data_IF_685010063737
#
_entry.id   IF_685010063737
#
_cell.length_a   1.000
_cell.length_b   1.000
_cell.length_c   1.000
_cell.angle_alpha   90.00
_cell.angle_beta   90.00
_cell.angle_gamma   90.00
#
_symmetry.space_group_name_H-M   'P 1'
#
loop_
_entity.id
_entity.type
_entity.pdbx_description
1 polymer ?
#
# COMPACT_ATOMS: atom_id res chain seq x y z
N UNK A 1 29.98 84.34 26.62
CA UNK A 1 28.53 83.57 26.46
C UNK A 1 28.70 83.25 25.90
N UNK A 2 28.89 81.97 25.18
CA UNK A 2 28.59 81.78 23.51
C UNK A 2 27.98 80.54 23.60
N UNK A 3 26.68 80.11 22.83
CA UNK A 3 26.09 79.38 23.02
C UNK A 3 26.58 78.13 21.54
N UNK A 4 27.44 77.21 21.80
CA UNK A 4 27.08 76.25 20.34
C UNK A 4 25.81 75.59 20.47
N UNK A 5 25.89 75.43 18.69
CA UNK A 5 24.73 74.95 18.64
C UNK A 5 25.53 73.97 17.26
N UNK A 6 25.02 72.57 18.40
CA UNK A 6 25.15 71.32 17.81
C UNK A 6 24.17 70.85 16.93
N UNK A 7 24.49 70.74 15.62
CA UNK A 7 23.05 70.09 14.33
C UNK A 7 23.83 68.66 14.43
N UNK A 8 22.76 67.70 14.69
CA UNK A 8 22.94 66.20 14.81
C UNK A 8 22.35 65.61 13.35
N UNK A 9 23.52 65.42 12.12
CA UNK A 9 22.71 64.83 11.00
C UNK A 9 22.33 63.56 11.15
N UNK A 10 20.92 62.86 11.11
CA UNK A 10 20.50 61.50 11.33
C UNK A 10 20.26 61.11 10.15
N UNK A 11 21.46 60.51 9.51
CA UNK A 11 21.54 59.81 8.11
C UNK A 11 20.68 58.47 7.86
N UNK A 12 19.88 58.41 7.10
CA UNK A 12 18.64 57.54 7.57
C UNK A 12 19.09 56.76 6.90
N UNK A 13 19.81 55.56 6.51
CA UNK A 13 20.22 54.69 5.76
C UNK A 13 18.83 53.42 5.78
N UNK A 14 18.04 53.44 4.54
CA UNK A 14 17.50 52.51 4.01
C UNK A 14 17.94 51.65 3.67
N UNK A 15 18.34 50.08 4.72
CA UNK A 15 18.53 48.80 4.27
C UNK A 15 16.73 48.40 3.80
N UNK A 16 17.71 48.35 2.36
CA UNK A 16 16.40 47.42 1.48
C UNK A 16 16.75 45.82 1.49
N UNK A 17 16.30 44.85 2.31
CA UNK A 17 16.22 44.10 2.61
C UNK A 17 15.64 42.79 1.55
N UNK A 18 16.43 42.53 0.74
CA UNK A 18 16.16 41.47 -0.39
C UNK A 18 15.63 40.06 0.44
N UNK A 19 14.19 40.17 0.84
CA UNK A 19 14.08 38.91 1.50
C UNK A 19 13.80 37.77 0.20
N UNK A 20 14.89 36.49 0.36
CA UNK A 20 14.68 35.88 -1.22
C UNK A 20 12.99 35.45 -1.14
N UNK A 21 12.49 35.50 -2.13
CA UNK A 21 11.21 34.80 -3.04
C UNK A 21 11.18 33.29 -2.43
N UNK A 22 10.81 33.01 -1.95
CA UNK A 22 10.21 31.75 -1.12
C UNK A 22 9.74 31.26 -2.35
N UNK A 23 10.07 30.44 -3.55
CA UNK A 23 9.47 29.93 -4.37
C UNK A 23 8.64 28.90 -3.78
N UNK A 24 7.41 28.68 -4.16
CA UNK A 24 6.66 27.92 -3.47
C UNK A 24 6.95 26.41 -3.94
N UNK A 25 7.55 25.95 -3.52
CA UNK A 25 8.27 24.49 -4.30
C UNK A 25 7.00 23.34 -4.84
N UNK A 26 6.73 22.75 -6.04
CA UNK A 26 5.63 21.83 -5.87
C UNK A 26 5.31 20.72 -4.98
N UNK A 27 4.44 20.91 -4.33
CA UNK A 27 4.15 19.54 -3.38
C UNK A 27 2.77 19.38 -3.68
N UNK A 28 2.06 18.11 -3.68
CA UNK A 28 0.76 17.25 -4.12
C UNK A 28 0.61 17.24 -2.86
N UNK A 29 -0.67 18.03 -1.77
CA UNK A 29 -1.57 17.48 -0.93
C UNK A 29 -2.31 16.15 -1.13
N UNK A 30 -2.02 15.30 -0.50
CA UNK A 30 -2.67 13.75 -0.42
C UNK A 30 -4.01 13.75 0.47
N UNK A 31 -4.29 15.13 1.22
CA UNK A 31 -5.76 15.07 2.28
C UNK A 31 -6.19 16.45 2.22
N UNK A 32 -7.88 15.97 1.98
CA UNK A 32 -8.43 17.55 2.25
C UNK A 32 -10.03 16.74 1.81
N UNK A 33 -11.18 17.38 2.24
CA UNK A 33 -12.63 16.86 1.97
C UNK A 33 -12.54 18.63 0.93
N UNK A 34 -12.00 17.90 -0.38
CA UNK A 34 -12.53 19.26 -1.20
C UNK A 34 -12.63 18.84 -3.09
N UNK A 35 -12.68 19.54 -3.82
CA UNK A 35 -12.61 19.52 -5.44
C UNK A 35 -11.10 19.32 -5.26
N UNK A 36 -10.46 18.35 -4.94
CA UNK A 36 -8.68 18.13 -5.31
C UNK A 36 -8.87 17.68 -6.69
N UNK A 37 -8.00 18.69 -7.63
CA UNK A 37 -7.54 18.57 -8.55
C UNK A 37 -5.98 18.11 -8.79
N UNK A 38 -6.09 16.93 -9.99
CA UNK A 38 -4.49 16.14 -10.33
C UNK A 38 -4.01 17.02 -10.47
N UNK A 39 -2.18 16.94 -10.03
CA UNK A 39 -1.42 17.70 -10.70
C UNK A 39 -0.79 17.27 -11.88
N UNK A 40 -0.84 17.99 -12.88
CA UNK A 40 -0.51 17.76 -14.32
C UNK A 40 1.03 17.63 -14.29
N UNK A 41 1.14 16.66 -14.66
CA UNK A 41 2.75 16.28 -15.34
C UNK A 41 3.21 15.53 -16.53
N UNK A 42 4.32 15.87 -16.98
CA UNK A 42 4.43 15.69 -18.56
C UNK A 42 5.92 14.55 -17.71
N UNK A 43 5.75 13.20 -18.58
CA UNK A 43 7.26 12.54 -18.66
C UNK A 43 7.56 12.15 -20.23
N UNK A 44 7.90 12.73 -21.08
CA UNK A 44 8.35 12.48 -21.87
C UNK A 44 9.43 10.81 -22.32
N UNK A 45 9.71 10.48 -23.41
CA UNK A 45 10.15 9.09 -23.69
C UNK A 45 11.89 9.28 -23.20
N UNK A 46 12.60 8.53 -22.35
CA UNK A 46 13.24 8.65 -22.50
C UNK A 46 14.76 9.00 -23.07
N UNK A 47 15.62 9.81 -23.18
CA UNK A 47 16.54 9.76 -24.34
C UNK A 47 17.38 8.79 -24.28
N UNK A 48 17.71 7.55 -25.65
CA UNK A 48 17.95 6.37 -25.65
C UNK A 48 19.86 6.33 -25.59
N UNK A 49 20.57 6.04 -24.89
CA UNK A 49 21.98 5.63 -25.17
C UNK A 49 22.11 4.34 -25.25
N UNK A 50 21.65 3.91 -26.45
CA UNK A 50 22.15 2.19 -27.13
C UNK A 50 20.97 1.85 -27.84
N UNK A 51 20.42 0.47 -27.92
CA UNK A 51 19.79 0.28 -29.12
C UNK A 51 18.09 -0.09 -28.94
N UNK A 52 18.27 -0.37 -27.20
CA UNK A 52 16.66 -1.08 -27.22
C UNK A 52 15.84 0.31 -26.73
N UNK A 53 15.02 0.56 -27.62
CA UNK A 53 13.98 1.88 -27.49
C UNK A 53 12.62 1.67 -27.03
N UNK A 54 12.79 0.27 -27.19
CA UNK A 54 11.17 -0.66 -26.79
C UNK A 54 10.92 -0.19 -25.89
N UNK A 55 12.15 -1.06 -24.65
CA UNK A 55 12.51 -1.08 -23.28
C UNK A 55 12.71 0.13 -22.58
N UNK A 56 12.75 1.07 -23.32
CA UNK A 56 13.04 2.31 -22.51
C UNK A 56 11.63 3.19 -22.75
N UNK A 57 10.90 3.23 -23.75
CA UNK A 57 9.33 3.52 -23.85
C UNK A 57 8.53 2.69 -22.88
N UNK A 58 8.23 1.49 -22.27
CA UNK A 58 8.19 0.56 -21.93
C UNK A 58 7.94 1.00 -20.49
N UNK A 59 9.54 1.30 -20.02
CA UNK A 59 10.01 2.14 -18.44
C UNK A 59 8.89 3.24 -18.61
N UNK A 60 8.60 3.92 -18.90
CA UNK A 60 7.59 5.17 -18.99
C UNK A 60 6.57 5.10 -19.34
N UNK A 61 6.18 3.88 -19.75
CA UNK A 61 4.77 3.66 -19.59
C UNK A 61 4.48 3.24 -18.31
N UNK A 62 4.99 2.03 -17.83
CA UNK A 62 5.00 1.91 -16.29
C UNK A 62 4.42 2.89 -15.63
N UNK A 63 5.94 3.67 -15.44
CA UNK A 63 6.10 4.98 -14.49
C UNK A 63 4.64 6.02 -14.69
N UNK A 64 4.35 6.35 -15.89
CA UNK A 64 3.19 7.19 -16.33
C UNK A 64 1.81 6.08 -15.36
N UNK A 65 1.57 4.86 -15.63
CA UNK A 65 0.66 4.24 -15.27
C UNK A 65 0.81 4.36 -13.83
N UNK A 66 1.49 4.30 -13.13
CA UNK A 66 1.66 3.94 -11.48
C UNK A 66 1.13 5.56 -11.02
N UNK A 67 1.39 6.34 -11.42
CA UNK A 67 1.54 7.66 -10.99
C UNK A 67 -0.03 8.19 -11.05
N UNK A 68 -0.58 8.02 -12.54
CA UNK A 68 -1.94 8.11 -12.49
C UNK A 68 -3.04 6.99 -11.86
N UNK A 69 -2.37 5.81 -11.40
CA UNK A 69 -2.89 4.87 -10.80
C UNK A 69 -3.62 5.98 -9.24
N UNK A 70 -2.77 6.59 -8.74
CA UNK A 70 -2.99 7.56 -7.81
C UNK A 70 -4.45 8.29 -7.40
N UNK A 71 -4.69 8.54 -8.77
CA UNK A 71 -5.79 9.74 -8.56
C UNK A 71 -5.21 11.16 -8.49
N UNK A 72 -3.85 11.15 -8.66
CA UNK A 72 -3.05 12.42 -7.56
C UNK A 72 -2.37 13.17 -8.62
N UNK A 73 -2.43 13.18 -9.97
CA UNK A 73 -1.16 13.04 -11.07
C UNK A 73 -2.47 12.93 -12.04
N UNK A 74 -2.29 13.81 -13.17
CA UNK A 74 -3.02 14.28 -14.52
C UNK A 74 -1.21 13.84 -15.44
N UNK A 75 -1.55 12.70 -16.38
CA UNK A 75 -0.22 12.43 -17.28
C UNK A 75 -0.71 13.79 -18.48
N UNK A 76 0.41 14.39 -18.68
CA UNK A 76 -0.13 15.24 -19.82
C UNK A 76 0.24 14.14 -21.52
N UNK A 77 -0.53 14.69 -22.46
CA UNK A 77 -0.79 13.68 -23.29
C UNK A 77 0.74 14.23 -24.49
N UNK A 78 1.67 12.78 -25.06
CA UNK A 78 2.73 13.26 -25.48
C UNK A 78 2.75 13.60 -26.55
N UNK A 79 1.13 13.60 -27.37
CA UNK A 79 0.66 14.50 -28.66
C UNK A 79 0.93 15.81 -28.44
N UNK A 80 0.99 16.34 -27.01
CA UNK A 80 1.05 17.83 -27.19
C UNK A 80 2.36 18.40 -26.76
N UNK A 81 3.40 17.68 -26.46
CA UNK A 81 4.68 18.05 -26.09
C UNK A 81 5.18 19.08 -27.41
N UNK A 82 5.55 20.39 -27.14
CA UNK A 82 5.91 21.52 -27.94
C UNK A 82 7.60 20.92 -28.16
N UNK A 83 8.64 20.49 -27.33
CA UNK A 83 9.91 20.19 -27.03
C UNK A 83 9.66 18.83 -26.95
N UNK A 84 10.47 18.39 -28.01
CA UNK A 84 10.56 16.95 -28.29
C UNK A 84 12.58 16.17 -28.48
N UNK A 85 12.87 17.40 -28.71
CA UNK A 85 14.77 16.95 -28.36
C UNK A 85 14.98 17.28 -26.79
N UNK A 86 14.72 16.16 -25.82
CA UNK A 86 14.83 16.26 -24.52
C UNK A 86 16.06 15.38 -23.87
N UNK A 87 17.38 16.38 -23.37
CA UNK A 87 18.47 15.82 -22.59
C UNK A 87 18.20 15.57 -21.55
N UNK A 88 18.50 14.66 -20.59
CA UNK A 88 19.03 14.78 -19.21
C UNK A 88 20.13 15.61 -18.38
N UNK A 89 20.77 16.43 -19.86
CA UNK A 89 21.95 17.04 -19.47
C UNK A 89 21.86 18.10 -19.88
N UNK A 90 20.70 18.96 -20.18
CA UNK A 90 20.45 20.15 -20.54
C UNK A 90 18.96 20.06 -20.39
N UNK A 91 19.03 22.12 -19.58
CA UNK A 91 17.69 22.05 -18.94
C UNK A 91 16.52 22.75 -20.07
N UNK A 92 15.54 21.99 -20.01
CA UNK A 92 14.34 22.15 -20.53
C UNK A 92 13.93 23.55 -20.68
N UNK A 93 13.27 23.90 -21.93
CA UNK A 93 12.33 25.06 -22.53
C UNK A 93 11.00 25.37 -21.61
N UNK A 94 11.30 25.66 -20.43
CA UNK A 94 9.86 25.76 -19.59
C UNK A 94 9.18 26.80 -20.33
N UNK A 95 9.42 27.76 -21.05
CA UNK A 95 8.06 28.20 -21.90
C UNK A 95 7.51 27.27 -22.48
N UNK A 96 8.16 26.31 -23.18
CA UNK A 96 6.93 25.22 -24.01
C UNK A 96 5.88 24.72 -23.40
N UNK A 97 6.64 24.10 -22.24
CA UNK A 97 5.95 23.70 -20.90
C UNK A 97 4.61 24.01 -20.12
N UNK A 98 5.43 25.74 -19.99
CA UNK A 98 3.83 26.22 -19.55
C UNK A 98 2.49 26.64 -20.53
N UNK A 99 3.13 26.53 -21.84
CA UNK A 99 1.98 26.62 -22.58
C UNK A 99 0.87 25.41 -22.62
N UNK A 100 1.31 24.72 -22.13
CA UNK A 100 0.23 23.10 -22.19
C UNK A 100 -0.08 22.81 -20.44
N UNK A 101 0.67 23.93 -19.59
CA UNK A 101 0.14 24.03 -18.60
C UNK A 101 0.39 22.86 -17.63
N UNK A 102 1.71 22.40 -17.83
CA UNK A 102 2.41 21.55 -17.20
C UNK A 102 3.17 22.03 -15.86
N UNK A 103 2.79 21.30 -14.19
CA UNK A 103 3.54 21.75 -13.61
C UNK A 103 4.77 21.33 -13.03
N UNK A 104 4.86 19.80 -13.16
CA UNK A 104 5.92 18.77 -12.98
C UNK A 104 6.81 18.07 -14.39
N UNK A 105 7.63 18.10 -14.46
CA UNK A 105 8.17 17.62 -15.68
C UNK A 105 9.64 16.40 -15.38
N UNK A 106 9.25 15.14 -16.00
CA UNK A 106 10.46 14.21 -15.47
C UNK A 106 10.92 14.30 -16.82
N UNK A 107 12.28 14.62 -16.87
CA UNK A 107 13.61 13.93 -18.11
C UNK A 107 14.55 13.37 -17.71
N UNK A 108 14.76 12.24 -18.72
CA UNK A 108 15.87 10.79 -18.35
C UNK A 108 16.02 10.44 -19.29
N UNK A 109 17.11 9.73 -19.25
CA UNK A 109 18.27 8.62 -20.37
C UNK A 109 18.20 7.41 -19.87
N UNK A 110 17.76 6.56 -20.71
CA UNK A 110 17.82 4.83 -21.01
C UNK A 110 19.51 5.08 -21.54
N UNK A 111 20.31 3.53 -20.67
CA UNK A 111 21.86 3.78 -20.92
C UNK A 111 21.89 1.76 -20.59
N UNK A 112 22.36 1.41 -22.35
CA UNK A 112 22.99 -0.01 -21.71
C UNK A 112 23.86 0.14 -21.61
N UNK A 113 24.75 -0.91 -20.70
CA UNK A 113 25.69 -0.80 -19.78
C UNK A 113 26.80 -1.96 -20.48
N UNK A 114 27.91 -2.09 -20.39
CA UNK A 114 29.56 -2.79 -20.98
C UNK A 114 28.42 -4.32 -20.35
N UNK A 115 28.75 -4.63 -19.20
CA UNK A 115 28.43 -5.60 -18.55
C UNK A 115 26.63 -5.99 -18.84
N UNK A 116 26.29 -5.74 -19.37
CA UNK A 116 24.84 -5.84 -20.25
C UNK A 116 23.51 -5.95 -18.96
N UNK A 117 23.77 -4.93 -18.01
CA UNK A 117 23.11 -4.05 -17.46
C UNK A 117 22.22 -2.93 -18.13
N UNK A 118 21.36 -2.46 -17.34
CA UNK A 118 20.88 -1.14 -18.31
C UNK A 118 20.88 -0.03 -16.66
N UNK A 119 20.54 1.32 -17.17
CA UNK A 119 20.50 2.09 -15.98
C UNK A 119 19.77 3.01 -17.19
N UNK A 120 18.70 3.69 -15.53
CA UNK A 120 17.90 4.88 -16.27
C UNK A 120 18.43 6.09 -15.25
N UNK A 121 18.86 7.14 -15.55
CA UNK A 121 18.87 8.70 -15.44
C UNK A 121 17.62 9.39 -15.20
N UNK A 122 17.48 9.57 -14.39
CA UNK A 122 16.33 11.16 -14.22
C UNK A 122 16.54 12.45 -13.57
N UNK A 123 15.89 13.53 -13.95
CA UNK A 123 15.36 14.77 -13.41
C UNK A 123 14.26 14.70 -13.11
N UNK A 124 14.00 15.70 -12.22
CA UNK A 124 12.38 16.77 -11.71
C UNK A 124 12.26 18.02 -11.96
N UNK A 125 12.02 18.35 -12.95
CA UNK A 125 11.61 20.07 -13.11
C UNK A 125 10.51 20.75 -12.63
N UNK A 126 10.58 21.35 -11.92
CA UNK A 126 9.07 22.36 -11.16
C UNK A 126 9.50 23.26 -12.48
N UNK A 127 8.46 23.23 -13.02
CA UNK A 127 8.01 24.00 -15.01
C UNK A 127 7.92 25.68 -14.72
N UNK A 128 6.37 26.05 -13.58
CA UNK A 128 6.84 27.32 -12.87
C UNK A 128 7.76 28.03 -11.89
N UNK A 129 8.97 27.56 -11.09
CA UNK A 129 9.53 27.80 -10.95
C UNK A 129 10.92 28.00 -12.03
N UNK A 130 11.10 27.28 -12.49
CA UNK A 130 11.91 27.10 -13.38
C UNK A 130 13.40 26.21 -13.25
N UNK A 131 13.15 25.23 -11.89
CA UNK A 131 14.15 24.67 -11.21
C UNK A 131 14.02 23.50 -10.67
N UNK A 132 15.48 22.67 -10.68
CA UNK A 132 15.45 21.25 -10.63
C UNK A 132 15.34 20.72 -8.89
N UNK A 133 14.17 20.09 -9.08
CA UNK A 133 13.58 19.19 -7.71
C UNK A 133 14.71 18.44 -7.07
N UNK A 134 15.15 18.52 -5.88
CA UNK A 134 16.20 17.45 -5.44
C UNK A 134 15.44 16.20 -5.16
N UNK A 135 16.09 14.87 -5.54
CA UNK A 135 15.48 13.99 -5.03
C UNK A 135 16.78 13.13 -3.47
N UNK A 136 15.50 13.16 -2.50
CA UNK A 136 17.22 13.19 -1.17
C UNK A 136 18.28 14.06 -1.29
N UNK A 137 18.18 15.25 -1.84
CA UNK A 137 19.12 16.22 -1.80
C UNK A 137 20.00 16.48 -2.99
N UNK A 138 20.30 15.34 -3.95
CA UNK A 138 20.33 15.03 -5.13
C UNK A 138 19.66 16.03 -6.30
N UNK A 139 20.19 16.51 -7.52
CA UNK A 139 19.71 16.57 -8.51
C UNK A 139 18.81 16.20 -9.50
N UNK A 140 19.20 14.49 -9.36
CA UNK A 140 18.96 13.38 -9.98
C UNK A 140 18.67 12.36 -9.54
N UNK A 141 18.39 11.23 -10.38
CA UNK A 141 18.57 9.52 -9.82
C UNK A 141 19.39 8.97 -10.71
N UNK A 142 19.55 8.04 -10.23
CA UNK A 142 20.26 7.09 -11.26
C UNK A 142 19.94 5.80 -10.59
N UNK A 143 19.23 4.71 -11.40
CA UNK A 143 19.08 3.17 -11.06
C UNK A 143 19.81 2.25 -12.16
N UNK A 144 19.71 1.00 -11.76
CA UNK A 144 20.82 0.53 -12.43
C UNK A 144 20.16 -1.36 -12.30
N UNK A 145 19.82 -1.94 -13.17
CA UNK A 145 19.46 -3.71 -12.65
C UNK A 145 19.72 -4.25 -14.37
N UNK A 146 19.19 -5.92 -13.95
CA UNK A 146 19.65 -6.31 -14.90
C UNK A 146 17.87 -6.09 -16.07
N UNK A 147 18.19 -6.27 -17.21
CA UNK A 147 17.01 -6.19 -18.11
C UNK A 147 15.68 -7.27 -17.55
N UNK A 148 15.88 -8.27 -17.23
CA UNK A 148 14.67 -9.00 -16.88
C UNK A 148 14.09 -8.26 -15.93
N UNK A 149 14.50 -7.36 -14.79
CA UNK A 149 14.20 -6.70 -13.62
C UNK A 149 13.83 -5.31 -14.22
N UNK A 150 13.57 -5.06 -15.62
CA UNK A 150 12.77 -3.80 -15.74
C UNK A 150 12.10 -3.10 -15.06
N UNK A 151 10.70 -3.97 -14.97
CA UNK A 151 9.91 -3.16 -14.39
C UNK A 151 9.93 -2.90 -12.65
N UNK A 152 10.86 -3.01 -12.07
CA UNK A 152 11.78 -3.00 -10.50
C UNK A 152 12.06 -1.17 -11.33
N UNK A 153 12.42 -1.38 -12.01
CA UNK A 153 13.24 -0.09 -12.18
C UNK A 153 11.98 1.41 -12.33
N UNK A 154 11.06 0.94 -13.39
CA UNK A 154 9.88 1.58 -13.60
C UNK A 154 8.85 2.07 -12.11
N UNK A 155 8.63 1.01 -11.42
CA UNK A 155 8.15 0.99 -10.36
C UNK A 155 9.25 2.10 -9.11
N UNK A 156 10.27 1.73 -9.21
CA UNK A 156 11.31 2.45 -8.14
C UNK A 156 11.54 4.11 -8.27
N UNK A 157 11.33 4.35 -9.92
CA UNK A 157 11.15 6.14 -10.80
C UNK A 157 9.81 6.54 -10.28
N UNK A 158 9.02 5.69 -10.54
CA UNK A 158 7.21 6.15 -9.69
C UNK A 158 7.44 6.54 -8.61
N UNK A 159 8.04 5.74 -7.69
CA UNK A 159 7.94 5.58 -6.16
C UNK A 159 8.73 7.39 -5.84
N UNK A 160 10.29 7.34 -6.65
CA UNK A 160 11.05 8.52 -6.33
C UNK A 160 10.19 9.69 -6.82
N UNK A 161 9.04 9.96 -7.90
CA UNK A 161 8.22 10.56 -7.88
C UNK A 161 7.49 10.65 -7.36
N UNK A 162 6.92 10.26 -7.19
CA UNK A 162 5.40 10.18 -6.08
C UNK A 162 5.94 10.50 -4.34
N UNK A 163 7.03 10.17 -3.69
CA UNK A 163 7.77 10.42 -2.21
C UNK A 163 7.76 12.01 -2.23
N UNK A 164 8.63 12.40 -3.72
CA UNK A 164 9.56 13.78 -4.07
C UNK A 164 8.33 14.61 -4.10
N UNK A 165 7.10 14.62 -4.72
CA UNK A 165 5.36 15.69 -5.30
C UNK A 165 4.70 15.33 -3.72
N UNK A 166 4.67 14.12 -2.66
CA UNK A 166 3.53 14.10 -1.90
C UNK A 166 4.02 14.22 -0.43
N UNK A 167 5.63 13.86 -0.37
CA UNK A 167 6.01 13.16 0.88
C UNK A 167 5.50 12.10 1.76
N UNK A 168 4.90 11.59 0.93
CA UNK A 168 4.24 10.24 1.21
C UNK A 168 5.60 9.01 1.34
N UNK A 169 5.28 8.05 1.89
CA UNK A 169 6.09 6.68 1.79
C UNK A 169 5.72 6.23 0.22
N UNK A 170 6.69 5.38 0.00
CA UNK A 170 6.58 4.85 -1.73
C UNK A 170 6.01 3.29 -1.28
N UNK A 171 5.18 2.97 -2.21
CA UNK A 171 4.25 1.56 -2.36
C UNK A 171 4.23 1.00 -3.78
N UNK A 172 4.85 1.58 -5.25
CA UNK A 172 5.13 0.78 -6.37
C UNK A 172 5.70 -0.28 -6.31
N UNK A 173 6.77 -0.32 -5.82
CA UNK A 173 7.84 -1.32 -6.15
C UNK A 173 7.47 -2.70 -5.16
N UNK A 174 6.63 -3.20 -5.41
CA UNK A 174 5.75 -3.73 -4.26
C UNK A 174 5.19 -5.17 -5.11
N UNK A 175 4.42 -6.27 -4.41
CA UNK A 175 3.65 -7.32 -5.26
C UNK A 175 2.41 -7.66 -4.10
N UNK A 176 1.56 -8.02 -4.69
CA UNK A 176 0.55 -8.40 -4.15
C UNK A 176 0.17 -9.94 -4.58
N UNK A 177 0.30 -10.89 -3.35
CA UNK A 177 -0.61 -12.64 -3.45
C UNK A 177 -1.68 -12.65 -3.16
N UNK A 178 -2.63 -13.32 -4.03
CA UNK A 178 -3.56 -13.86 -3.82
C UNK A 178 -4.22 -14.99 -3.74
N UNK A 179 -5.79 -15.57 -3.95
CA UNK A 179 -6.02 -16.77 -4.57
C UNK A 179 -7.07 -16.84 -5.75
N UNK A 180 -6.21 -17.32 -7.10
CA UNK A 180 -6.27 -17.33 -7.91
C UNK A 180 -7.26 -18.09 -8.18
N UNK A 181 -8.47 -18.59 -8.49
CA UNK A 181 -9.57 -19.06 -8.91
C UNK A 181 -9.80 -19.21 -10.31
N UNK A 182 -10.37 -20.50 -10.44
CA UNK A 182 -10.74 -21.49 -11.90
C UNK A 182 -11.93 -22.30 -11.79
N UNK A 183 -12.16 -22.86 -12.42
CA UNK A 183 -13.55 -23.95 -12.59
C UNK A 183 -14.59 -23.52 -12.57
N UNK A 184 -15.56 -24.48 -12.21
CA UNK A 184 -16.59 -24.30 -11.59
C UNK A 184 -17.09 -23.95 -10.33
N UNK A 185 -18.61 -23.07 -9.81
CA UNK A 185 -18.55 -22.69 -8.60
C UNK A 185 -18.33 -24.17 -7.52
N UNK A 186 -19.20 -25.13 -8.04
CA UNK A 186 -19.17 -26.09 -7.03
C UNK A 186 -17.94 -27.06 -6.62
N UNK A 187 -16.68 -26.91 -7.57
CA UNK A 187 -15.38 -27.85 -7.76
C UNK A 187 -14.39 -26.44 -8.10
N UNK A 188 -14.27 -25.13 -7.47
CA UNK A 188 -13.04 -24.54 -7.47
C UNK A 188 -11.89 -25.01 -7.53
N UNK A 189 -10.86 -24.35 -8.25
CA UNK A 189 -9.52 -25.27 -7.87
C UNK A 189 -8.97 -23.93 -7.21
N UNK A 190 -8.29 -23.46 -5.96
CA UNK A 190 -7.63 -22.48 -5.87
C UNK A 190 -6.45 -22.47 -5.55
N UNK A 191 -5.89 -21.42 -6.38
CA UNK A 191 -4.12 -21.21 -6.22
C UNK A 191 -3.82 -20.08 -5.34
N UNK A 192 -2.64 -20.10 -4.85
CA UNK A 192 -2.11 -19.25 -4.50
C UNK A 192 -0.95 -19.10 -5.66
N UNK A 193 -1.37 -17.11 -6.13
CA UNK A 193 -0.34 -16.50 -6.54
C UNK A 193 -0.14 -15.69 -6.43
N UNK A 194 1.02 -14.53 -7.30
CA UNK A 194 1.60 -13.34 -6.92
C UNK A 194 1.72 -12.93 -8.07
N UNK A 195 1.56 -11.47 -7.85
CA UNK A 195 1.39 -10.14 -9.58
C UNK A 195 2.58 -9.87 -8.71
N UNK A 196 2.94 -8.35 -9.59
CA UNK A 196 3.40 -7.06 -8.94
C UNK A 196 2.12 -6.40 -8.97
N UNK A 197 2.28 -5.26 -8.34
CA UNK A 197 1.53 -3.99 -7.36
C UNK A 197 0.20 -3.69 -8.80
N UNK A 198 0.70 -3.48 -10.09
CA UNK A 198 -0.13 -2.95 -10.88
C UNK A 198 -0.40 -4.23 -11.50
N UNK A 199 -0.81 -5.54 -11.45
CA UNK A 199 -1.06 -6.80 -11.96
C UNK A 199 -0.38 -7.65 -13.12
N UNK A 200 0.89 -6.91 -12.87
CA UNK A 200 1.75 -7.69 -14.04
C UNK A 200 2.52 -8.71 -13.23
N UNK A 201 3.18 -9.60 -14.08
CA UNK A 201 3.85 -10.85 -13.89
C UNK A 201 3.26 -11.65 -13.21
N UNK A 202 2.07 -12.31 -13.28
CA UNK A 202 1.25 -13.22 -12.40
C UNK A 202 1.49 -14.58 -12.63
N UNK A 203 2.00 -15.17 -11.53
CA UNK A 203 2.78 -16.71 -11.59
C UNK A 203 1.59 -16.96 -10.20
N UNK A 204 1.57 -18.81 -10.23
CA UNK A 204 0.90 -19.49 -9.72
C UNK A 204 2.01 -19.57 -9.02
N UNK A 205 1.97 -20.17 -7.11
CA UNK A 205 3.15 -20.34 -6.35
C UNK A 205 2.27 -21.58 -5.90
N UNK A 206 1.55 -22.19 -6.02
CA UNK A 206 0.74 -23.72 -5.59
C UNK A 206 0.36 -24.42 -7.01
N UNK A 207 0.29 -25.75 -6.88
CA UNK A 207 -0.32 -26.28 -8.37
C UNK A 207 -2.30 -26.45 -8.24
N UNK A 208 -2.91 -26.07 -6.89
CA UNK A 208 -4.07 -26.34 -6.91
C UNK A 208 -4.93 -27.69 -6.74
N UNK A 209 -3.56 -28.66 -6.29
CA UNK A 209 -4.40 -29.70 -5.55
C UNK A 209 -4.96 -29.95 -4.41
N UNK A 210 -4.57 -28.71 -3.85
CA UNK A 210 -5.21 -28.38 -1.86
C UNK A 210 -6.07 -26.66 -2.20
N UNK A 211 -7.36 -26.73 -1.74
CA UNK A 211 -7.77 -25.62 -1.38
C UNK A 211 -6.94 -25.13 -0.29
N UNK A 212 -6.62 -23.70 -1.19
CA UNK A 212 -5.81 -22.45 -0.60
C UNK A 212 -6.31 -21.23 -0.08
N UNK A 213 -6.09 -20.52 1.30
CA UNK A 213 -7.01 -19.19 1.22
C UNK A 213 -5.81 -17.93 2.37
N UNK A 214 -6.28 -17.05 2.25
CA UNK A 214 -5.82 -16.08 3.16
C UNK A 214 -4.62 -15.61 3.16
N UNK A 215 -3.96 -16.13 1.99
CA UNK A 215 -2.50 -15.22 2.37
C UNK A 215 -2.29 -14.11 2.84
N UNK A 216 -1.02 -14.24 3.31
CA UNK A 216 -0.42 -13.10 3.84
C UNK A 216 0.86 -12.99 3.85
N UNK A 217 1.44 -11.42 3.20
CA UNK A 217 3.22 -11.38 3.57
C UNK A 217 3.78 -11.57 4.99
N UNK A 218 5.42 -12.12 5.38
CA UNK A 218 6.48 -11.64 5.63
C UNK A 218 6.84 -10.00 5.80
N UNK A 219 7.18 -9.46 7.11
CA UNK A 219 7.57 -8.07 6.89
C UNK A 219 8.52 -8.15 5.96
N UNK A 220 9.58 -9.14 5.50
CA UNK A 220 10.63 -9.70 4.77
C UNK A 220 10.00 -9.36 3.37
N UNK A 221 8.81 -9.75 2.98
CA UNK A 221 8.56 -10.13 1.71
C UNK A 221 9.18 -11.15 0.85
N UNK A 222 9.92 -12.43 1.76
CA UNK A 222 10.20 -13.43 1.48
C UNK A 222 9.21 -14.46 1.78
N UNK A 223 8.31 -14.62 2.58
CA UNK A 223 7.76 -15.49 2.95
C UNK A 223 5.93 -14.82 2.90
N UNK A 224 5.55 -15.71 2.78
CA UNK A 224 3.91 -16.31 2.55
C UNK A 224 3.53 -17.04 3.72
N UNK A 225 2.67 -16.10 5.11
CA UNK A 225 1.52 -17.32 5.88
C UNK A 225 0.38 -17.49 4.51
N UNK A 226 -0.04 -18.80 4.94
CA UNK A 226 -1.62 -19.27 3.94
C UNK A 226 -2.48 -20.56 4.96
N UNK A 227 -3.57 -20.09 4.64
CA UNK A 227 -4.35 -21.44 5.03
C UNK A 227 -4.29 -22.36 3.84
N UNK A 228 -4.23 -23.61 3.82
CA UNK A 228 -4.38 -25.14 3.56
C UNK A 228 -5.47 -25.97 3.73
N UNK A 229 -5.99 -26.69 2.98
CA UNK A 229 -6.67 -28.11 3.52
C UNK A 229 -5.85 -29.07 2.83
N UNK A 230 -4.63 -29.19 3.03
CA UNK A 230 -3.51 -30.30 2.93
C UNK A 230 -4.15 -31.26 4.29
N UNK A 231 -4.14 -32.62 4.53
CA UNK A 231 -4.25 -33.48 5.13
C UNK A 231 -5.95 -33.66 5.62
N UNK A 232 -6.75 -32.43 4.69
CA UNK A 232 -8.34 -33.02 4.92
C UNK A 232 -8.91 -31.98 6.07
N UNK A 233 -8.42 -31.14 6.35
CA UNK A 233 -8.42 -29.83 7.73
C UNK A 233 -7.97 -28.74 7.27
N UNK A 234 -8.79 -27.84 7.27
CA UNK A 234 -7.78 -25.81 7.54
C UNK A 234 -6.38 -26.13 8.35
N UNK A 235 -5.11 -25.91 8.16
CA UNK A 235 -3.81 -25.54 8.79
C UNK A 235 -3.46 -24.71 8.11
N UNK A 236 -2.58 -23.72 8.89
CA UNK A 236 -1.48 -22.40 8.45
C UNK A 236 -0.45 -23.56 8.22
N UNK A 237 0.23 -22.76 6.76
CA UNK A 237 1.22 -23.08 6.38
C UNK A 237 2.73 -21.69 5.93
N UNK A 238 3.56 -22.08 5.87
CA UNK A 238 4.67 -20.96 5.80
C UNK A 238 5.14 -21.48 4.57
N UNK A 239 5.04 -20.50 3.18
CA UNK A 239 5.97 -20.74 1.96
C UNK A 239 7.02 -19.58 2.24
N UNK A 240 7.84 -19.91 1.67
CA UNK A 240 8.92 -19.35 1.02
C UNK A 240 9.00 -19.63 -0.70
N UNK A 241 9.51 -17.96 -1.11
CA UNK A 241 8.94 -17.37 -2.55
C UNK A 241 10.01 -17.87 -3.58
N UNK A 242 11.18 -18.07 -2.71
CA UNK A 242 12.26 -17.96 -3.76
C UNK A 242 12.83 -19.73 -3.65
N UNK A 243 12.52 -20.47 -2.94
CA UNK A 243 12.63 -21.60 -2.84
C UNK A 243 11.69 -22.72 -3.44
N UNK A 244 10.32 -22.15 -3.10
CA UNK A 244 9.02 -22.73 -3.14
C UNK A 244 8.74 -23.86 -2.17
N UNK A 245 9.49 -23.71 -0.86
CA UNK A 245 9.14 -24.83 -0.13
C UNK A 245 7.96 -24.16 1.12
N UNK A 246 7.41 -25.03 1.36
CA UNK A 246 6.64 -25.23 2.23
C UNK A 246 6.55 -26.01 3.49
N UNK A 247 6.25 -25.37 4.84
CA UNK A 247 6.01 -26.09 6.11
C UNK A 247 4.89 -25.82 6.74
N UNK A 248 4.15 -26.78 7.32
CA UNK A 248 3.47 -26.90 8.26
C UNK A 248 4.04 -25.98 9.64
N UNK A 249 2.81 -24.56 9.50
CA UNK A 249 3.09 -23.92 11.09
C UNK A 249 2.45 -24.41 12.37
N UNK A 250 3.09 -24.98 12.82
CA UNK A 250 2.65 -25.89 13.99
C UNK A 250 1.69 -27.33 13.85
N UNK A 251 1.58 -28.04 15.19
CA UNK A 251 0.74 -29.31 14.90
C UNK A 251 -0.64 -29.04 16.19
N UNK A 252 -1.40 -28.32 16.01
CA UNK A 252 -2.37 -27.96 16.69
C UNK A 252 -3.80 -28.64 16.69
N UNK A 253 -4.44 -29.43 17.85
CA UNK A 253 -5.11 -30.08 18.03
C UNK A 253 -6.68 -29.71 17.21
N UNK A 254 -6.87 -28.53 16.95
CA UNK A 254 -7.92 -28.22 16.10
C UNK A 254 -7.80 -27.58 15.21
N UNK A 255 -8.61 -26.83 14.06
CA UNK A 255 -8.15 -25.89 12.74
C UNK A 255 -7.44 -24.54 12.95
N UNK A 256 -6.77 -24.39 12.52
CA UNK A 256 -5.97 -22.75 12.35
C UNK A 256 -6.24 -22.32 11.28
N UNK A 257 -6.54 -20.80 11.03
CA UNK A 257 -6.67 -20.24 10.43
C UNK A 257 -6.62 -18.49 10.61
N UNK A 258 -7.36 -17.85 9.35
CA UNK A 258 -6.22 -16.23 9.39
C UNK A 258 -5.24 -15.92 10.32
N UNK A 259 -4.18 -16.13 9.39
CA UNK A 259 -2.65 -15.74 9.87
C UNK A 259 -2.25 -14.88 9.61
N UNK A 260 -1.74 -14.01 10.42
CA UNK A 260 -0.91 -12.83 10.15
C UNK A 260 0.50 -13.00 11.02
N UNK A 261 1.69 -12.09 10.30
CA UNK A 261 2.70 -12.21 11.01
C UNK A 261 2.75 -10.96 11.94
N UNK A 262 3.58 -11.18 12.81
CA UNK A 262 3.88 -9.60 13.83
C UNK A 262 4.80 -8.83 12.58
N UNK A 263 4.90 -7.76 13.12
CA UNK A 263 5.64 -6.83 12.27
C UNK A 263 7.33 -6.83 12.94
N UNK A 264 7.72 -7.51 13.15
CA UNK A 264 9.62 -7.60 13.43
C UNK A 264 9.58 -8.86 12.54
N UNK A 265 8.29 -9.50 12.21
CA UNK A 265 8.56 -11.09 11.88
C UNK A 265 8.66 -12.34 12.39
N UNK A 266 9.21 -12.08 13.59
CA UNK A 266 9.13 -13.09 14.75
C UNK A 266 8.29 -14.27 14.75
N UNK A 267 7.09 -13.61 14.86
CA UNK A 267 5.34 -14.37 15.14
C UNK A 267 4.86 -14.54 14.65
N UNK A 268 3.65 -15.59 14.39
CA UNK A 268 2.57 -15.12 13.49
C UNK A 268 1.12 -15.31 14.41
N UNK A 269 0.37 -14.24 14.44
CA UNK A 269 -1.12 -14.82 15.04
C UNK A 269 -1.84 -15.57 14.13
N UNK A 270 -2.56 -16.10 14.47
CA UNK A 270 -3.30 -16.92 14.25
C UNK A 270 -4.97 -17.39 15.13
N UNK A 271 -5.89 -17.83 14.42
CA UNK A 271 -7.40 -18.40 14.98
C UNK A 271 -6.82 -19.97 15.02
N UNK A 272 -7.24 -20.37 16.56
CA UNK A 272 -7.47 -21.96 16.81
C UNK A 272 -8.78 -22.04 16.97
N UNK A 273 -9.56 -22.85 16.57
CA UNK A 273 -10.93 -23.35 16.40
C UNK A 273 -11.18 -24.96 17.02
N UNK A 274 -11.42 -25.00 17.96
CA UNK A 274 -10.90 -26.43 19.09
C UNK A 274 -12.63 -26.35 19.75
N UNK A 275 -13.42 -27.43 20.30
CA UNK A 275 -14.56 -27.71 20.76
C UNK A 275 -15.60 -26.69 20.46
N UNK A 276 -15.99 -26.59 19.12
CA UNK A 276 -16.97 -25.16 19.02
C UNK A 276 -16.76 -23.97 19.24
N UNK A 277 -15.58 -23.33 19.86
CA UNK A 277 -14.84 -22.20 20.17
C UNK A 277 -13.34 -21.45 19.45
N UNK A 278 -13.38 -20.58 19.14
CA UNK A 278 -12.82 -19.95 18.29
C UNK A 278 -11.85 -19.14 19.77
N UNK A 279 -10.47 -19.47 19.60
CA UNK A 279 -9.63 -17.98 20.67
C UNK A 279 -8.29 -17.87 19.73
N UNK A 280 -7.72 -16.64 19.80
CA UNK A 280 -7.06 -15.89 19.11
C UNK A 280 -5.37 -16.90 19.94
N UNK A 281 -4.51 -17.04 19.01
CA UNK A 281 -3.50 -17.48 19.61
C UNK A 281 -1.81 -16.50 18.56
N UNK A 282 -0.73 -16.55 19.25
CA UNK A 282 0.54 -15.71 18.35
C UNK A 282 1.55 -16.91 18.66
N UNK A 283 2.30 -17.63 17.93
CA UNK A 283 3.42 -18.56 17.49
C UNK A 283 4.41 -17.96 17.44
N UNK A 284 5.60 -17.97 18.30
CA UNK A 284 7.01 -17.70 18.06
C UNK A 284 7.99 -18.57 17.01
N UNK A 285 7.87 -17.77 15.75
CA UNK A 285 8.40 -18.75 14.55
C UNK A 285 9.85 -19.64 14.68
N UNK A 286 11.13 -18.93 15.39
CA UNK A 286 11.72 -19.65 15.75
C UNK A 286 12.19 -21.03 16.69
N UNK A 287 11.15 -20.59 18.28
CA UNK A 287 11.09 -21.84 19.14
C UNK A 287 9.96 -22.46 18.77
N UNK A 288 8.92 -21.84 17.88
CA UNK A 288 7.84 -23.07 17.85
C UNK A 288 6.66 -22.66 19.02
N UNK A 289 7.00 -22.13 19.92
CA UNK A 289 6.05 -22.11 21.51
C UNK A 289 4.86 -21.26 20.74
N UNK A 290 3.87 -21.56 21.16
CA UNK A 290 2.47 -20.78 20.93
C UNK A 290 2.04 -20.36 22.24
N UNK A 291 1.21 -18.95 22.37
CA UNK A 291 0.83 -18.45 23.71
C UNK A 291 -1.12 -17.92 23.00
N UNK A 292 -2.60 -18.90 23.56
CA UNK A 292 -3.07 -18.18 23.81
C UNK A 292 -3.26 -16.65 23.87
N UNK A 293 -3.76 -15.55 23.55
CA UNK A 293 -4.39 -14.49 23.69
C UNK A 293 -5.67 -13.82 24.15
N UNK A 294 -6.90 -14.98 24.06
CA UNK A 294 -8.27 -14.48 24.27
C UNK A 294 -8.59 -15.98 24.70
N UNK A 295 -9.28 -15.84 25.76
CA UNK A 295 -9.94 -17.10 26.71
C UNK A 295 -11.27 -16.40 27.04
N UNK A 296 -11.99 -16.69 26.46
CA UNK A 296 -13.84 -15.90 26.35
C UNK A 296 -14.78 -17.21 25.18
N UNK A 297 -15.31 -17.90 26.02
CA UNK A 297 -16.82 -18.53 25.13
C UNK A 297 -17.11 -17.62 24.27
N UNK A 298 -16.73 -16.32 23.46
CA UNK A 298 -17.03 -16.03 22.32
C UNK A 298 -16.27 -16.33 21.11
N UNK A 299 -16.75 -16.13 19.92
CA UNK A 299 -15.70 -16.12 18.58
C UNK A 299 -15.19 -15.21 18.70
N UNK A 300 -13.68 -15.75 18.66
CA UNK A 300 -12.73 -14.54 18.77
C UNK A 300 -11.81 -14.75 17.16
N UNK A 301 -11.89 -14.19 15.93
CA UNK A 301 -11.22 -14.59 14.82
C UNK A 301 -10.63 -13.35 14.51
N UNK A 302 -9.98 -13.81 13.36
CA UNK A 302 -9.12 -12.80 12.45
C UNK A 302 -8.05 -11.41 12.63
N UNK A 303 -6.87 -11.89 14.11
CA UNK A 303 -6.44 -11.31 14.39
C UNK A 303 -5.38 -10.38 13.64
N UNK A 304 -5.38 -9.27 14.02
CA UNK A 304 -4.12 -7.87 13.69
C UNK A 304 -3.51 -6.89 14.06
N UNK A 305 -2.02 -7.21 14.45
CA UNK A 305 -1.47 -6.98 15.11
C UNK A 305 -0.94 -5.34 14.95
N UNK A 306 -0.70 -3.90 16.26
CA UNK A 306 -0.42 -3.01 15.54
C UNK A 306 1.12 -2.52 14.91
N UNK A 307 1.51 -1.74 14.67
CA UNK A 307 2.52 -1.68 14.19
C UNK A 307 3.80 -1.62 14.56
N UNK A 308 3.09 -1.27 16.20
CA UNK A 308 4.12 -1.10 17.39
C UNK A 308 4.35 -2.55 18.04
N UNK A 309 3.46 -3.92 18.05
CA UNK A 309 3.43 -4.96 18.02
C UNK A 309 2.66 -5.01 19.69
N UNK A 310 1.80 -3.69 20.04
CA UNK A 310 1.44 -3.50 21.59
C UNK A 310 0.16 -3.93 21.35
N UNK A 311 -0.45 -3.88 20.57
CA UNK A 311 -2.10 -4.15 20.73
C UNK A 311 -2.33 -5.34 19.42
N UNK A 312 -3.47 -5.95 19.58
CA UNK A 312 -4.01 -6.79 18.45
C UNK A 312 -5.37 -6.11 18.07
N UNK A 313 -6.03 -5.97 17.11
CA UNK A 313 -7.32 -5.64 16.46
C UNK A 313 -8.22 -6.96 16.11
N UNK A 314 -9.10 -7.46 16.41
CA UNK A 314 -9.41 -8.88 16.31
C UNK A 314 -11.55 -8.70 15.89
N UNK A 315 -12.26 -9.54 15.39
CA UNK A 315 -13.11 -9.79 15.31
C UNK A 315 -14.12 -11.13 16.74
N UNK A 316 -14.94 -10.17 16.75
CA UNK A 316 -15.42 -11.58 18.73
C UNK A 316 -16.98 -10.54 18.59
N UNK A 317 -18.01 -11.45 18.79
CA UNK A 317 -19.11 -12.02 18.81
C UNK A 317 -19.78 -11.74 20.16
N UNK A 318 -18.82 -11.14 21.11
CA UNK A 318 -18.89 -11.31 22.98
C UNK A 318 -19.97 -10.32 22.74
N UNK A 319 -20.28 -9.37 21.87
CA UNK A 319 -21.46 -8.40 22.04
C UNK A 319 -22.44 -8.81 21.57
N UNK A 320 -22.77 -10.22 21.01
CA UNK A 320 -24.06 -10.59 20.85
C UNK A 320 -24.03 -10.56 19.06
N UNK A 321 -23.12 -9.79 18.18
CA UNK A 321 -23.15 -9.87 16.92
C UNK A 321 -21.22 -9.40 16.66
N UNK A 322 -21.11 -10.15 15.76
CA UNK A 322 -19.30 -9.81 15.14
C UNK A 322 -18.82 -8.46 15.18
N UNK A 323 -18.00 -7.84 16.30
CA UNK A 323 -17.75 -6.24 15.91
C UNK A 323 -15.98 -5.97 15.75
N UNK A 324 -15.61 -5.42 15.87
CA UNK A 324 -14.17 -5.42 16.28
C UNK A 324 -13.90 -5.23 17.32
N UNK A 325 -12.44 -6.03 17.96
CA UNK A 325 -12.33 -5.33 19.77
C UNK A 325 -10.72 -5.04 19.49
N UNK A 326 -10.29 -4.46 20.21
CA UNK A 326 -8.96 -4.42 20.61
C UNK A 326 -8.47 -4.81 21.81
N UNK A 327 -7.12 -5.58 21.62
CA UNK A 327 -6.46 -6.11 23.28
C UNK A 327 -5.01 -5.51 23.14
N UNK A 328 -4.43 -5.38 24.09
CA UNK A 328 -2.77 -5.61 24.59
C UNK A 328 -2.57 -6.91 24.10
N UNK A 329 -1.24 -7.00 23.49
CA UNK A 329 -0.73 -8.29 23.12
C UNK A 329 -0.55 -8.89 24.45
N UNK A 330 0.12 -8.25 25.51
CA UNK A 330 0.57 -8.81 26.75
C UNK A 330 -0.72 -9.66 27.84
N UNK A 331 -2.03 -9.04 27.04
CA UNK A 331 -3.08 -9.61 28.41
C UNK A 331 -3.19 -8.52 29.16
N UNK A 332 -2.77 -7.49 29.23
CA UNK A 332 -2.98 -6.27 30.02
C UNK A 332 -4.30 -5.27 29.95
N UNK A 333 -5.28 -4.72 30.98
CA UNK A 333 -6.69 -4.33 30.92
C UNK A 333 -6.31 -3.18 30.19
N UNK A 334 -6.78 -3.00 29.32
CA UNK A 334 -6.82 -1.16 28.73
C UNK A 334 -7.62 -0.56 28.65
N UNK A 335 -7.81 0.88 28.67
CA UNK A 335 -8.95 2.00 29.06
C UNK A 335 -9.77 2.12 27.29
N UNK A 336 -11.31 1.76 27.33
CA UNK A 336 -11.92 1.20 26.58
C UNK A 336 -12.27 3.13 25.67
N UNK A 337 -12.62 2.79 24.35
CA UNK A 337 -13.61 3.69 24.34
C UNK A 337 -15.21 4.22 24.62
N UNK A 338 -15.77 3.24 25.41
CA UNK A 338 -16.98 3.34 26.10
C UNK A 338 -17.15 3.24 27.47
N UNK A 339 -15.55 3.79 27.94
CA UNK A 339 -15.40 4.00 29.36
C UNK A 339 -15.02 2.58 29.95
N UNK A 340 -14.77 2.88 31.30
CA UNK A 340 -13.59 2.10 31.95
C UNK A 340 -12.66 1.20 31.23
N UNK A 341 -12.39 0.05 31.92
CA UNK A 341 -11.18 -0.93 31.63
C UNK A 341 -11.28 -2.26 31.44
N UNK A 342 -10.65 -3.01 29.91
CA UNK A 342 -11.07 -3.91 29.70
C UNK A 342 -9.78 -4.87 29.38
N UNK A 343 -9.74 -6.24 29.44
CA UNK A 343 -9.07 -6.77 28.73
C UNK A 343 -9.18 -6.50 27.07
N UNK A 344 -10.32 -6.85 26.41
CA UNK A 344 -10.70 -6.40 25.38
C UNK A 344 -11.80 -5.50 24.86
N UNK A 345 -11.51 -4.44 24.52
CA UNK A 345 -12.43 -3.38 24.18
C UNK A 345 -12.63 -2.94 22.57
N UNK A 346 -14.43 -3.27 22.30
CA UNK A 346 -14.96 -2.70 21.49
C UNK A 346 -14.73 -1.48 21.12
N UNK A 347 -14.29 -1.54 19.79
CA UNK A 347 -13.80 -0.13 18.57
C UNK A 347 -15.30 0.08 17.68
N UNK A 348 -16.18 -0.75 17.49
CA UNK A 348 -17.25 -0.84 16.63
C UNK A 348 -18.37 -0.66 17.20
N UNK A 349 -19.38 0.78 16.90
CA UNK A 349 -20.63 1.07 17.77
C UNK A 349 -21.83 1.30 16.80
N UNK A 350 -21.75 1.29 15.37
CA UNK A 350 -22.29 2.01 14.31
C UNK A 350 -23.32 0.00 13.93
N UNK A 351 -24.58 -0.01 13.60
CA UNK A 351 -25.23 -0.77 12.87
C UNK A 351 -24.78 -1.67 12.17
N UNK A 352 -24.60 -3.05 12.08
CA UNK A 352 -24.01 -4.06 11.20
C UNK A 352 -23.50 -4.77 12.01
N UNK A 353 -22.72 -5.67 11.03
CA UNK A 353 -21.29 -6.77 11.22
C UNK A 353 -20.12 -6.33 11.04
N UNK A 354 -18.93 -7.04 12.05
CA UNK A 354 -18.06 -6.30 11.27
C UNK A 354 -16.91 -7.39 11.82
N UNK A 355 -16.10 -7.60 10.23
CA UNK A 355 -14.80 -8.91 10.38
C UNK A 355 -13.53 -8.47 9.38
N UNK A 356 -12.95 -9.15 9.31
CA UNK A 356 -11.31 -8.83 8.79
C UNK A 356 -10.82 -7.85 9.21
N UNK A 357 -10.26 -7.11 10.20
CA UNK A 357 -9.90 -6.00 10.13
C UNK A 357 -8.36 -6.40 10.20
N UNK A 358 -7.69 -5.16 9.50
CA UNK A 358 -6.79 -5.25 9.36
C UNK A 358 -5.95 -3.61 9.85
N UNK A 359 -5.05 -3.58 11.09
CA UNK A 359 -4.07 -2.27 11.26
C UNK A 359 -3.71 -1.63 10.24
N UNK A 360 -3.56 -0.60 9.98
CA UNK A 360 -2.92 0.41 8.88
C UNK A 360 -1.54 -0.11 9.88
N UNK A 361 -0.27 -0.06 8.59
CA UNK A 361 1.16 0.27 8.71
C UNK A 361 1.32 1.68 9.29
N UNK A 362 0.32 2.90 9.52
CA UNK A 362 0.94 4.05 9.81
C UNK A 362 0.38 4.05 11.62
N UNK A 363 -0.33 3.11 11.63
CA UNK A 363 -0.86 2.99 13.26
C UNK A 363 -2.27 3.43 13.95
N UNK A 364 -2.54 4.50 12.67
CA UNK A 364 -3.87 5.18 13.19
C UNK A 364 -4.91 4.81 12.81
N UNK A 365 -5.28 4.30 11.41
CA UNK A 365 -6.45 2.88 11.61
C UNK A 365 -6.64 2.00 11.20
N UNK A 366 -7.17 1.23 11.35
CA UNK A 366 -8.20 -0.42 11.49
C UNK A 366 -9.30 -0.25 9.89
N UNK A 367 -8.58 -0.97 8.57
CA UNK A 367 -9.57 -1.22 7.32
C UNK A 367 -10.62 -2.47 7.92
N UNK A 368 -11.87 -2.44 7.47
CA UNK A 368 -12.62 -3.66 7.61
C UNK A 368 -13.29 -3.62 6.94
N UNK A 369 -13.94 -4.77 6.86
CA UNK A 369 -15.53 -5.54 5.93
C UNK A 369 -16.55 -5.22 6.98
N UNK A 370 -17.55 -4.44 6.62
CA UNK A 370 -18.71 -4.38 7.00
C UNK A 370 -20.23 -4.63 6.18
N UNK A 371 -21.15 -5.75 7.08
CA UNK A 371 -22.39 -6.72 6.49
C UNK A 371 -23.04 -4.94 6.84
N UNK A 372 -23.94 -4.61 6.03
CA UNK A 372 -25.11 -3.84 6.58
C UNK A 372 -26.19 -4.02 5.49
N UNK A 373 -27.92 -4.23 5.69
CA UNK A 373 -28.30 -4.08 4.92
C UNK A 373 -28.41 -5.33 3.66
N UNK A 374 -28.20 -6.05 3.65
CA UNK A 374 -27.36 -7.15 2.75
C UNK A 374 -26.51 -6.64 1.71
N UNK A 375 -25.60 -5.54 1.98
CA UNK A 375 -24.42 -5.17 1.53
C UNK A 375 -23.50 -5.44 2.18
N UNK A 376 -22.19 -4.97 1.46
CA UNK A 376 -20.58 -5.44 2.08
C UNK A 376 -20.08 -3.94 1.55
N UNK A 377 -19.39 -3.58 2.53
CA UNK A 377 -18.45 -2.53 2.63
C UNK A 377 -16.97 -2.28 2.97
N UNK A 378 -15.94 -1.98 2.39
CA UNK A 378 -14.82 -1.96 2.91
C UNK A 378 -14.29 -0.63 3.83
N UNK A 379 -14.26 -0.62 5.12
CA UNK A 379 -14.60 0.87 5.72
C UNK A 379 -13.03 0.86 6.72
N UNK A 380 -12.77 1.85 6.83
CA UNK A 380 -11.92 2.58 8.23
C UNK A 380 -12.28 2.82 8.96
N UNK A 381 -11.85 2.72 10.24
CA UNK A 381 -11.88 3.18 11.61
C UNK A 381 -10.37 3.12 12.35
N UNK A 382 -10.43 5.12 13.09
CA UNK A 382 -9.52 5.02 14.04
C UNK A 382 -9.61 4.07 15.04
N UNK A 383 -8.12 4.00 15.54
CA UNK A 383 -7.61 2.74 16.58
C UNK A 383 -8.66 2.74 18.00
N UNK A 384 -8.92 4.36 18.04
CA UNK A 384 -9.98 5.17 18.99
C UNK A 384 -11.28 4.50 18.95
N UNK A 385 -11.79 3.79 18.06
CA UNK A 385 -13.27 3.66 17.73
C UNK A 385 -14.12 5.09 16.99
N UNK A 386 -13.20 5.97 16.52
CA UNK A 386 -13.88 7.37 16.38
C UNK A 386 -13.68 7.37 14.55
N UNK A 387 -14.25 8.28 13.95
CA UNK A 387 -13.97 8.23 12.91
C UNK A 387 -14.53 7.61 11.73
N UNK A 388 -15.41 6.41 11.88
CA UNK A 388 -15.71 5.27 10.74
C UNK A 388 -16.14 5.84 9.66
N UNK A 389 -15.57 5.26 8.28
CA UNK A 389 -15.94 6.09 6.66
C UNK A 389 -16.31 4.92 6.24
N UNK A 390 -17.00 4.49 5.43
CA UNK A 390 -17.47 3.90 4.53
C UNK A 390 -16.72 3.47 2.90
N UNK A 391 -15.47 3.08 2.46
CA UNK A 391 -15.04 3.91 1.39
C UNK A 391 -15.61 2.91 0.47
N UNK A 392 -16.18 1.98 0.07
CA UNK A 392 -16.80 1.23 -0.62
C UNK A 392 -18.30 0.70 -0.49
N UNK A 393 -18.88 0.02 -1.43
CA UNK A 393 -20.22 -0.62 -1.33
C UNK A 393 -20.70 -1.48 -2.36
N UNK A 394 -20.86 -2.79 -2.34
CA UNK A 394 -21.15 -3.66 -3.40
C UNK A 394 -21.86 -5.04 -2.77
N UNK A 395 -22.48 -5.93 -3.67
CA UNK A 395 -22.51 -7.38 -3.39
C UNK A 395 -21.91 -7.91 -2.32
N UNK A 396 -20.76 -7.74 -2.18
CA UNK A 396 -19.64 -8.84 -1.82
C UNK A 396 -18.16 -7.83 -1.81
N UNK A 397 -17.86 -7.09 -1.07
CA UNK A 397 -16.89 -6.76 -0.80
C UNK A 397 -15.90 -7.16 0.31
N UNK A 398 -14.62 -7.46 0.39
CA UNK A 398 -14.44 -8.25 1.70
C UNK A 398 -12.91 -8.74 1.46
N UNK A 399 -12.18 -8.74 2.64
CA UNK A 399 -10.72 -9.17 2.76
C UNK A 399 -10.04 -8.09 2.73
N UNK A 400 -10.29 -6.91 3.07
CA UNK A 400 -8.94 -5.60 2.86
C UNK A 400 -8.14 -5.99 3.22
N UNK A 401 -6.75 -5.35 2.23
CA UNK A 401 -5.10 -5.17 3.08
C UNK A 401 -5.06 -4.10 2.63
N UNK A 402 -3.93 -3.31 3.61
CA UNK A 402 -3.28 -2.72 3.17
C UNK A 402 -2.16 -2.32 1.84
N UNK A 403 -1.91 -1.63 1.58
CA UNK A 403 -0.52 -1.14 1.00
C UNK A 403 0.74 -0.38 2.07
N UNK A 404 1.85 -0.53 1.71
CA UNK A 404 2.60 -0.65 2.65
C UNK A 404 2.84 0.90 3.57
N UNK A 405 2.60 1.69 2.75
CA UNK A 405 2.05 3.14 3.06
C UNK A 405 0.85 3.77 4.12
N UNK A 406 0.46 2.78 3.46
CA UNK A 406 -1.10 3.16 4.63
C UNK A 406 -1.96 3.71 3.96
N UNK A 407 -1.85 3.90 2.47
CA UNK A 407 -2.58 4.99 1.57
C UNK A 407 -3.64 4.32 0.77
N UNK A 408 -3.84 2.99 0.39
CA UNK A 408 -4.58 1.94 -0.39
C UNK A 408 -4.78 0.81 0.14
N UNK A 409 -6.12 0.71 -0.40
CA UNK A 409 -6.16 -0.40 0.46
C UNK A 409 -6.54 -1.41 -0.73
N UNK A 410 -5.97 -2.57 -0.89
CA UNK A 410 -6.58 -3.78 -1.93
C UNK A 410 -7.78 -4.77 -1.34
N UNK A 411 -8.91 -5.35 -1.82
CA UNK A 411 -9.89 -6.01 -1.67
C UNK A 411 -10.40 -7.16 -2.78
N UNK A 412 -10.81 -8.04 -2.30
CA UNK A 412 -11.85 -8.70 -3.45
C UNK A 412 -13.03 -7.95 -3.55
N UNK A 413 -14.09 -8.28 -4.32
CA UNK A 413 -15.83 -8.05 -4.92
C UNK A 413 -16.18 -9.02 -5.95
N UNK A 414 -17.43 -9.28 -5.28
CA UNK A 414 -18.26 -9.83 -6.49
C UNK A 414 -19.39 -8.81 -6.58
N UNK A 415 -19.50 -8.56 -7.41
CA UNK A 415 -20.64 -7.36 -8.17
C UNK A 415 -21.90 -7.84 -7.97
N UNK A 416 -21.90 -8.79 -8.19
CA UNK A 416 -23.70 -10.15 -7.98
C UNK A 416 -23.33 -11.45 -7.51
N UNK A 417 -24.46 -12.18 -7.61
CA UNK A 417 -24.47 -13.58 -7.01
C UNK A 417 -23.68 -13.86 -7.95
N UNK A 418 -22.63 -14.52 -8.33
CA UNK A 418 -22.33 -16.08 -8.85
C UNK A 418 -21.11 -15.28 -10.43
N UNK A 419 -20.75 -13.75 -10.12
CA UNK A 419 -20.22 -12.87 -10.99
C UNK A 419 -18.87 -13.47 -10.88
N UNK A 420 -18.53 -14.12 -9.75
CA UNK A 420 -16.84 -14.57 -9.05
C UNK A 420 -15.99 -13.44 -8.86
N UNK A 421 -15.20 -13.61 -7.30
CA UNK A 421 -14.18 -12.69 -7.43
C UNK A 421 -13.43 -12.24 -8.02
N UNK A 422 -13.22 -10.68 -8.04
CA UNK A 422 -12.17 -9.79 -8.65
C UNK A 422 -11.59 -9.09 -7.71
N UNK A 423 -10.07 -8.99 -7.75
CA UNK A 423 -9.43 -7.66 -7.27
C UNK A 423 -9.86 -6.03 -7.65
N UNK A 424 -9.39 -5.89 -5.93
CA UNK A 424 -9.85 -3.98 -6.34
C UNK A 424 -8.84 -3.43 -5.34
N UNK A 425 -8.84 -2.37 -5.81
CA UNK A 425 -7.87 -1.43 -4.58
C UNK A 425 -8.67 0.07 -4.55
N UNK A 426 -8.71 0.66 -3.30
CA UNK A 426 -9.36 2.14 -3.16
C UNK A 426 -8.10 2.84 -2.36
N UNK A 427 -8.30 4.12 -2.81
CA UNK A 427 -7.85 5.19 -1.42
C UNK A 427 -8.23 5.37 -0.38
N UNK A 428 -8.13 5.85 0.82
CA UNK A 428 -8.37 6.72 1.54
C UNK A 428 -9.62 7.81 1.21
N UNK A 429 -9.44 8.33 0.30
CA UNK A 429 -10.85 9.11 -0.16
C UNK A 429 -12.18 8.37 -0.38
N UNK A 430 -12.09 7.02 -0.63
CA UNK A 430 -13.07 6.27 -1.59
C UNK A 430 -13.76 6.54 -2.75
N UNK A 431 -12.64 7.53 -3.28
CA UNK A 431 -13.33 8.29 -4.85
C UNK A 431 -12.09 7.41 -6.22
N UNK A 432 -10.82 7.11 -5.76
CA UNK A 432 -10.07 6.45 -6.48
C UNK A 432 -9.95 4.85 -5.97
N UNK A 433 -11.58 4.25 -6.82
CA UNK A 433 -11.51 2.65 -6.53
C UNK A 433 -11.39 2.33 -8.24
N UNK A 434 -10.74 0.68 -8.41
CA UNK A 434 -9.88 0.40 -9.42
C UNK A 434 -9.88 -0.98 -9.40
N UNK A 435 -10.33 -1.40 -10.30
CA UNK A 435 -9.65 -3.50 -10.70
C UNK A 435 -8.71 -3.47 -10.64
N UNK A 436 -8.06 -4.35 -10.36
CA UNK A 436 -6.37 -5.33 -10.60
C UNK A 436 -7.22 -6.36 -11.83
N UNK A 437 -6.36 -5.90 -12.39
CA UNK A 437 -6.92 -7.16 -13.56
C UNK A 437 -5.75 -8.28 -13.29
N UNK A 438 -6.73 -9.42 -13.05
CA UNK A 438 -6.49 -10.59 -13.23
C UNK A 438 -6.70 -12.13 -13.92
N UNK A 439 -6.03 -12.77 -14.05
CA UNK A 439 -6.24 -13.84 -15.74
C UNK A 439 -7.04 -14.83 -15.23
N UNK A 440 -7.20 -14.68 -14.17
CA UNK A 440 -8.73 -15.86 -13.30
C UNK A 440 -9.47 -14.95 -12.57
N UNK A 441 -10.66 -15.35 -12.16
CA UNK A 441 -11.39 -14.99 -10.80
C UNK A 441 -10.56 -14.60 -9.92
N UNK A 442 -10.27 -14.34 -8.43
CA UNK A 442 -9.37 -13.94 -7.34
C UNK A 442 -10.16 -13.40 -6.65
N UNK A 443 -9.46 -13.79 -5.47
CA UNK A 443 -10.12 -13.49 -3.94
C UNK A 443 -8.77 -13.30 -3.03
N UNK A 444 -9.00 -13.00 -1.71
CA UNK A 444 -7.96 -12.92 -0.64
C UNK A 444 -6.76 -12.29 -0.66
N UNK A 445 -6.73 -10.84 -1.35
CA UNK A 445 -5.53 -10.38 -1.69
C UNK A 445 -4.85 -9.94 -0.54
N UNK A 446 -3.21 -10.04 -0.85
CA UNK A 446 -2.70 -9.17 0.79
C UNK A 446 -1.59 -8.48 0.05
N UNK A 447 -0.65 -7.78 0.24
CA UNK A 447 0.07 -6.49 -0.53
C UNK A 447 1.35 -6.96 0.65
N UNK A 448 2.44 -7.01 -0.27
CA UNK A 448 3.29 -7.10 0.07
C UNK A 448 4.04 -5.82 0.86
N UNK A 449 5.19 -5.81 1.70
CA UNK A 449 6.06 -4.73 2.04
C UNK A 449 6.92 -4.11 0.42
N UNK A 450 7.41 -3.21 0.84
CA UNK A 450 8.36 -2.74 -0.47
C UNK A 450 9.50 -3.75 -0.35
N UNK A 451 9.89 -4.24 -1.57
CA UNK A 451 11.08 -4.85 -2.36
C UNK A 451 12.02 -4.54 -2.00
N UNK A 452 13.11 -4.76 -1.25
CA UNK A 452 14.32 -4.96 -0.83
C UNK A 452 15.68 -5.08 -2.14
#
# INVERSE_FOLDING_TARGET
MTRLLLALVLALTTAVSFAPSASAELKVLVEGPGNFKPTPLAIPDLEVRGTNSDLARQIVEVVRADLESTGLFEMQNPASFIQKDLSIDVQPRFADWKIIKTDGLVVGAFEELPDGKIAVSFRMWDVYAGEVMRINGQPGRRLTTTPDNWRRIAHKIADSIYTRLTGEDPYFDTRIVYIAETGPKLNRVKRLAIMDSDGANQQYLTPGTNTVLTPRFSPSAQEITYMSYEGGRPRVYLFNIETGRQELLGNFPGMTFAPRFSRDGESVLMTQAEHGNSDLYIMNLQTRQSRRLTDHPAIDTSPSMSPDGRSVVFTSDRGGSPQLYVMNTDGSPRTCPSGGRDVACRITFNKGQYSTPVWSPRGDLVAFTKQLGGKFYIGVIGTDGTGERLLTEAYLDEGPDWSPNGRVIVYFRESRPGAGPQLWSVDLSGRNERRLQTQTEASDPAWSPLLQ
#
